data_IF_367663915987
#
_entry.id   IF_367663915987
#
_cell.length_a   1.000
_cell.length_b   1.000
_cell.length_c   1.000
_cell.angle_alpha   90.00
_cell.angle_beta   90.00
_cell.angle_gamma   90.00
#
_symmetry.space_group_name_H-M   'P 1'
#
loop_
_entity.id
_entity.type
_entity.pdbx_description
1 polymer ?
#
# COMPACT_ATOMS: atom_id res chain seq x y z
N UNK A 1 -49.99 38.11 -28.68
CA UNK A 1 -48.91 38.59 -27.46
C UNK A 1 -48.65 38.11 -26.49
N UNK A 2 -49.51 38.74 -24.81
CA UNK A 2 -49.05 38.55 -23.59
C UNK A 2 -48.95 36.84 -23.77
N UNK A 3 -49.67 35.61 -23.78
CA UNK A 3 -49.49 34.41 -23.98
C UNK A 3 -48.28 34.06 -24.14
N UNK A 4 -47.63 34.70 -25.88
CA UNK A 4 -46.61 33.72 -26.21
C UNK A 4 -45.29 34.51 -25.34
N UNK A 5 -45.34 35.85 -24.90
CA UNK A 5 -44.36 36.60 -23.64
C UNK A 5 -44.21 35.68 -21.92
N UNK A 6 -45.44 35.18 -21.86
CA UNK A 6 -45.30 34.40 -20.97
C UNK A 6 -44.17 32.80 -21.07
N UNK A 7 -45.06 32.32 -21.99
CA UNK A 7 -44.20 30.77 -22.65
C UNK A 7 -42.78 30.83 -23.20
N UNK A 8 -42.38 32.74 -23.46
CA UNK A 8 -40.72 32.58 -23.85
C UNK A 8 -40.35 32.59 -21.98
N UNK A 9 -40.46 33.19 -20.94
CA UNK A 9 -40.33 33.26 -19.68
C UNK A 9 -39.99 31.85 -19.36
N UNK A 10 -41.18 31.07 -19.29
CA UNK A 10 -41.22 29.49 -18.44
C UNK A 10 -40.37 28.63 -19.49
N UNK A 11 -40.04 29.14 -21.01
CA UNK A 11 -38.80 28.67 -20.87
C UNK A 11 -37.57 28.84 -20.86
N UNK A 12 -37.33 30.12 -20.87
CA UNK A 12 -36.06 30.64 -20.16
C UNK A 12 -36.02 30.11 -18.69
N UNK A 13 -36.76 30.09 -17.85
CA UNK A 13 -37.04 29.83 -16.02
C UNK A 13 -36.37 28.36 -16.15
N UNK A 14 -36.98 27.30 -17.40
CA UNK A 14 -36.44 26.05 -17.33
C UNK A 14 -35.48 25.63 -17.82
N UNK A 15 -35.07 26.33 -19.16
CA UNK A 15 -33.53 26.42 -19.28
C UNK A 15 -32.20 26.57 -18.41
N UNK A 16 -32.89 27.94 -17.75
CA UNK A 16 -31.88 28.04 -16.95
C UNK A 16 -31.86 27.18 -15.54
N UNK A 17 -33.05 26.65 -14.91
CA UNK A 17 -32.99 25.53 -14.05
C UNK A 17 -32.17 23.91 -14.83
N UNK A 18 -31.99 23.79 -15.93
CA UNK A 18 -31.53 22.70 -16.53
C UNK A 18 -30.17 22.61 -16.44
N UNK A 19 -29.45 24.25 -16.77
CA UNK A 19 -28.32 24.56 -16.99
C UNK A 19 -27.54 24.10 -14.96
N UNK A 20 -28.23 25.07 -14.39
CA UNK A 20 -28.12 24.71 -12.93
C UNK A 20 -27.79 23.05 -12.50
N UNK A 21 -28.65 22.27 -12.94
CA UNK A 21 -28.66 20.66 -12.12
C UNK A 21 -27.59 20.40 -13.12
N UNK A 22 -27.19 20.77 -14.41
CA UNK A 22 -25.57 20.31 -15.56
C UNK A 22 -24.81 20.40 -14.81
N UNK A 23 -24.30 21.19 -14.13
CA UNK A 23 -23.67 22.60 -13.61
C UNK A 23 -23.35 21.71 -12.26
N UNK A 24 -24.11 21.40 -11.70
CA UNK A 24 -24.02 20.99 -10.19
C UNK A 24 -23.88 18.97 -10.71
N UNK A 25 -24.42 18.46 -11.59
CA UNK A 25 -23.54 17.11 -12.05
C UNK A 25 -22.56 16.96 -12.37
N UNK A 26 -22.10 18.28 -13.21
CA UNK A 26 -20.55 18.44 -13.44
C UNK A 26 -19.76 18.80 -12.28
N UNK A 27 -20.30 19.67 -11.20
CA UNK A 27 -19.51 19.53 -9.93
C UNK A 27 -19.25 18.87 -8.80
N UNK A 28 -20.72 18.09 -8.82
CA UNK A 28 -20.88 16.84 -7.95
C UNK A 28 -19.75 15.98 -8.83
N UNK A 29 -19.77 15.15 -9.91
CA UNK A 29 -18.79 14.26 -10.82
C UNK A 29 -17.49 14.86 -10.20
N UNK A 30 -17.08 16.57 -10.18
CA UNK A 30 -15.66 16.83 -10.19
C UNK A 30 -14.99 16.73 -8.73
N UNK A 31 -15.81 16.51 -7.51
CA UNK A 31 -16.06 17.27 -5.92
C UNK A 31 -16.01 15.67 -5.57
N UNK A 32 -16.83 14.70 -6.07
CA UNK A 32 -17.33 13.87 -5.40
C UNK A 32 -16.73 12.46 -5.62
N UNK A 33 -15.08 12.51 -6.45
CA UNK A 33 -14.69 11.48 -6.83
C UNK A 33 -13.21 11.61 -7.15
N UNK A 34 -12.27 12.91 -5.98
CA UNK A 34 -10.77 12.76 -5.97
C UNK A 34 -10.57 13.11 -4.77
N UNK A 35 -10.15 11.96 -3.85
CA UNK A 35 -8.85 12.12 -3.56
C UNK A 35 -7.99 12.55 -4.56
N UNK A 36 -7.16 13.71 -3.96
CA UNK A 36 -6.14 14.20 -5.28
C UNK A 36 -5.40 12.42 -5.41
N UNK A 37 -4.23 12.52 -6.11
CA UNK A 37 -3.43 11.21 -6.51
C UNK A 37 -2.36 11.20 -5.29
N UNK A 38 -2.28 12.58 -5.13
CA UNK A 38 -1.10 13.26 -4.20
C UNK A 38 -1.64 12.72 -2.65
N UNK A 39 -2.50 12.59 -2.31
CA UNK A 39 -3.20 12.50 -1.07
C UNK A 39 -3.81 11.21 -0.78
N UNK A 40 -4.22 10.46 -2.02
CA UNK A 40 -4.11 8.64 -2.32
C UNK A 40 -2.35 8.29 -1.73
N UNK A 41 -1.59 8.84 -2.47
CA UNK A 41 -0.50 8.33 -1.92
C UNK A 41 0.35 8.68 -0.78
N UNK A 42 0.26 9.99 -0.57
CA UNK A 42 0.44 10.30 1.18
C UNK A 42 -0.61 9.15 2.19
N UNK A 43 -1.70 9.20 2.12
CA UNK A 43 -2.60 8.43 2.95
C UNK A 43 -1.89 6.99 2.74
N UNK A 44 -1.66 6.31 1.46
CA UNK A 44 -0.98 5.13 1.29
C UNK A 44 0.77 4.86 1.82
N UNK A 45 1.68 5.66 1.71
CA UNK A 45 2.87 5.62 2.73
C UNK A 45 2.68 5.79 4.25
N UNK A 46 1.87 6.49 4.49
CA UNK A 46 1.23 6.06 5.89
C UNK A 46 1.00 4.76 6.44
N UNK A 47 -0.02 4.33 5.58
CA UNK A 47 -0.30 2.62 5.89
C UNK A 47 0.48 1.92 5.65
N UNK A 48 1.67 1.83 4.60
CA UNK A 48 3.07 1.47 4.77
C UNK A 48 4.03 1.38 5.68
N UNK A 49 4.39 3.05 6.19
CA UNK A 49 4.83 2.81 7.44
C UNK A 49 4.09 2.69 9.09
N UNK A 50 3.05 2.11 8.44
CA UNK A 50 2.54 1.31 9.90
C UNK A 50 2.45 -0.32 9.76
N UNK A 51 2.56 -0.92 8.59
CA UNK A 51 3.28 -2.16 8.74
C UNK A 51 4.19 -2.45 9.10
N UNK A 52 5.70 -1.45 8.79
CA UNK A 52 6.60 -1.85 9.16
C UNK A 52 6.87 -1.38 10.72
N UNK A 53 6.50 -0.68 11.25
CA UNK A 53 6.42 -0.23 12.24
C UNK A 53 5.68 -1.10 13.04
N UNK A 54 4.58 -2.04 12.86
CA UNK A 54 4.19 -2.93 13.33
C UNK A 54 5.12 -4.38 13.31
N UNK A 55 5.71 -4.41 12.31
CA UNK A 55 6.88 -5.62 12.10
C UNK A 55 8.02 -5.31 13.14
N UNK A 56 8.08 -4.01 13.60
CA UNK A 56 9.23 -3.36 14.17
C UNK A 56 8.81 -3.66 16.10
N UNK A 57 7.64 -3.60 16.39
CA UNK A 57 7.06 -3.74 17.26
C UNK A 57 7.36 -5.12 17.58
N UNK A 58 6.40 -6.04 16.27
CA UNK A 58 6.78 -7.26 16.94
C UNK A 58 8.14 -8.08 17.38
N UNK A 59 8.93 -7.53 16.61
CA UNK A 59 10.64 -7.90 16.60
C UNK A 59 10.41 -7.59 18.40
N UNK A 60 10.62 -6.02 18.35
CA UNK A 60 10.66 -5.85 20.07
C UNK A 60 10.33 -7.06 21.16
N UNK A 61 9.23 -6.81 20.92
CA UNK A 61 8.22 -7.95 21.81
C UNK A 61 9.26 -9.46 21.88
N UNK A 62 9.14 -10.02 20.98
CA UNK A 62 9.56 -11.42 20.05
C UNK A 62 10.76 -11.65 20.20
N UNK A 63 11.40 -10.59 19.95
CA UNK A 63 13.08 -10.72 19.69
C UNK A 63 13.40 -10.95 18.32
N UNK A 64 12.49 -11.27 17.46
CA UNK A 64 13.24 -11.49 15.90
C UNK A 64 11.57 -10.92 15.21
N UNK A 65 11.56 -10.69 13.98
CA UNK A 65 10.74 -10.78 12.87
C UNK A 65 9.52 -11.65 13.08
N UNK A 66 8.47 -11.71 12.43
CA UNK A 66 7.63 -12.87 12.04
C UNK A 66 8.68 -13.82 11.15
N UNK A 67 8.07 -15.44 11.32
CA UNK A 67 8.74 -16.44 10.79
C UNK A 67 8.66 -15.93 9.09
N UNK A 68 9.69 -16.53 8.20
CA UNK A 68 9.23 -17.26 7.09
C UNK A 68 7.98 -17.85 7.04
N UNK A 69 7.02 -17.72 5.66
CA UNK A 69 6.33 -18.52 5.74
C UNK A 69 6.40 -19.71 5.16
N UNK A 70 6.03 -20.77 5.83
CA UNK A 70 6.45 -22.12 5.38
C UNK A 70 5.39 -22.69 4.08
N UNK A 71 4.63 -22.06 3.51
CA UNK A 71 3.78 -22.24 2.11
C UNK A 71 4.79 -21.66 0.97
N UNK A 72 6.08 -21.17 1.10
CA UNK A 72 6.86 -20.52 0.11
C UNK A 72 8.35 -20.83 0.17
N UNK A 73 8.44 -21.04 -0.85
CA UNK A 73 10.57 -21.19 -0.71
C UNK A 73 10.72 -19.82 -0.39
N UNK A 74 11.73 -19.85 0.91
CA UNK A 74 12.87 -19.01 1.29
C UNK A 74 13.49 -17.93 0.69
N UNK A 75 13.97 -18.19 -0.39
CA UNK A 75 14.28 -17.30 -1.49
C UNK A 75 13.50 -16.02 -1.92
N UNK A 76 12.11 -16.24 -1.74
CA UNK A 76 11.05 -14.96 -2.16
C UNK A 76 10.86 -14.52 -0.67
N UNK A 77 11.29 -14.93 0.63
CA UNK A 77 11.37 -13.98 1.60
C UNK A 77 10.38 -13.46 2.31
N UNK A 78 9.02 -14.09 1.90
CA UNK A 78 7.56 -14.09 2.32
C UNK A 78 7.77 -14.33 4.16
N UNK A 79 7.21 -12.67 4.73
CA UNK A 79 7.22 -13.40 6.31
C UNK A 79 5.69 -13.50 6.29
N UNK A 80 5.50 -14.21 7.81
CA UNK A 80 4.10 -14.97 7.97
C UNK A 80 3.63 -13.39 9.02
N UNK A 81 2.90 -12.81 7.99
CA UNK A 81 2.36 -11.64 8.22
C UNK A 81 0.76 -11.94 9.09
N UNK A 82 0.37 -12.76 9.10
CA UNK A 82 -0.62 -13.17 10.25
C UNK A 82 -0.31 -13.07 11.92
N UNK A 83 1.31 -13.00 11.90
CA UNK A 83 1.16 -12.81 13.56
C UNK A 83 1.42 -11.51 13.63
N UNK A 84 1.24 -10.89 12.99
CA UNK A 84 0.76 -9.06 13.38
C UNK A 84 -0.63 -9.00 13.79
N UNK A 85 -1.52 -10.03 13.74
CA UNK A 85 -2.74 -9.33 13.54
C UNK A 85 -3.46 -10.98 14.59
N UNK A 86 -2.63 -11.70 14.73
CA UNK A 86 -3.23 -13.16 15.99
C UNK A 86 -1.99 -13.65 16.43
N UNK A 87 -2.39 -13.56 17.91
CA UNK A 87 -1.10 -14.15 18.66
C UNK A 87 -0.58 -16.21 18.23
N UNK A 88 0.57 -16.19 17.98
CA UNK A 88 0.91 -17.56 17.30
C UNK A 88 1.18 -18.10 18.52
N UNK A 89 0.71 -18.29 19.53
CA UNK A 89 0.56 -19.00 21.21
C UNK A 89 2.06 -18.33 21.71
N UNK A 90 2.93 -17.33 21.29
CA UNK A 90 3.68 -16.86 21.63
C UNK A 90 3.66 -15.85 23.25
N UNK A 91 3.86 -16.11 24.73
CA UNK A 91 3.73 -15.49 26.18
C UNK A 91 4.38 -14.50 25.86
N UNK A 92 5.13 -14.00 24.76
CA UNK A 92 5.72 -12.26 24.75
C UNK A 92 5.14 -11.32 23.86
N UNK A 93 3.39 -12.29 23.29
CA UNK A 93 3.15 -11.18 22.36
C UNK A 93 2.02 -9.80 23.39
N UNK A 94 2.52 -9.26 22.37
CA UNK A 94 1.72 -7.84 22.65
C UNK A 94 0.55 -7.45 22.33
N UNK A 95 0.60 -7.86 20.59
CA UNK A 95 -0.62 -6.95 20.03
C UNK A 95 -1.63 -7.31 20.17
N UNK A 96 -2.91 -7.29 19.37
CA UNK A 96 -2.40 -7.11 17.88
C UNK A 96 -1.59 -6.04 17.14
N UNK A 97 -0.96 -5.87 16.59
CA UNK A 97 -0.06 -4.46 16.01
C UNK A 97 -0.72 -4.26 15.11
N UNK A 98 -1.37 -4.77 14.44
CA UNK A 98 -2.37 -4.06 12.86
C UNK A 98 -3.59 -4.43 13.55
N UNK A 99 -4.73 -3.38 12.89
CA UNK A 99 -5.93 -3.49 13.27
C UNK A 99 -6.64 -3.86 12.09
N UNK A 100 -6.25 -5.23 11.01
CA UNK A 100 -6.08 -5.63 9.93
C UNK A 100 -7.27 -7.08 9.90
N UNK A 101 -7.91 -7.71 9.01
CA UNK A 101 -8.38 -9.19 9.12
C UNK A 101 -7.73 -9.93 8.03
N UNK A 102 -8.14 -11.19 8.87
CA UNK A 102 -7.36 -12.15 7.79
C UNK A 102 -8.58 -12.50 6.99
N UNK A 103 -8.98 -12.26 6.22
CA UNK A 103 -9.84 -12.85 5.14
C UNK A 103 -9.42 -12.62 3.85
N UNK A 104 -7.96 -12.40 3.65
CA UNK A 104 -7.97 -13.27 2.22
C UNK A 104 -7.67 -14.53 1.79
N UNK A 105 -7.43 -14.77 0.89
CA UNK A 105 -7.64 -16.38 0.30
C UNK A 105 -5.92 -16.55 -0.25
N UNK A 106 -4.57 -15.77 0.61
CA UNK A 106 -3.64 -16.35 0.62
C UNK A 106 -2.50 -16.65 1.02
N UNK A 107 -3.07 -17.47 2.02
CA UNK A 107 -2.33 -18.06 3.49
C UNK A 107 -1.61 -17.16 4.37
N UNK A 108 -0.75 -18.00 4.52
CA UNK A 108 0.02 -16.96 5.42
C UNK A 108 0.77 -15.59 5.42
N UNK A 109 1.26 -15.38 4.01
CA UNK A 109 1.78 -14.10 3.36
C UNK A 109 1.07 -13.29 2.95
N UNK A 110 -0.10 -12.94 3.31
CA UNK A 110 -1.36 -11.87 2.88
C UNK A 110 -2.35 -11.52 4.30
N UNK A 111 -2.16 -10.41 4.72
CA UNK A 111 -3.47 -10.53 5.27
C UNK A 111 -4.28 -9.11 4.39
N UNK A 112 -5.37 -8.89 4.50
CA UNK A 112 -6.58 -7.60 4.28
C UNK A 112 -5.78 -6.41 4.34
N UNK A 113 -6.21 -5.91 3.44
CA UNK A 113 -5.78 -4.86 3.01
C UNK A 113 -7.35 -3.46 3.11
N UNK A 114 -7.73 -1.89 4.41
CA UNK A 114 -8.87 -1.99 4.42
C UNK A 114 -9.40 -1.02 2.88
N UNK A 115 -8.56 -0.42 2.18
CA UNK A 115 -8.78 0.27 0.78
C UNK A 115 -8.47 -0.84 -0.41
N UNK A 116 -7.29 -2.04 -0.28
CA UNK A 116 -6.81 -2.70 -1.54
C UNK A 116 -7.31 -3.79 -1.31
N UNK A 117 -6.66 -4.75 -1.86
CA UNK A 117 -6.76 -6.49 -1.92
C UNK A 117 -6.38 -7.06 -0.74
N UNK A 118 -4.91 -6.02 -0.36
CA UNK A 118 -4.00 -7.49 0.41
C UNK A 118 -2.49 -6.06 0.93
N UNK A 119 -2.41 -7.00 2.16
CA UNK A 119 -0.69 -6.57 2.49
C UNK A 119 0.00 -7.40 2.50
N UNK A 120 1.50 -6.89 2.83
CA UNK A 120 2.10 -8.27 2.58
C UNK A 120 3.47 -7.80 3.05
N UNK A 121 4.52 -8.63 3.95
CA UNK A 121 5.78 -8.12 4.36
C UNK A 121 6.83 -9.34 3.79
N UNK A 122 8.02 -8.59 3.31
CA UNK A 122 9.16 -9.41 2.58
C UNK A 122 10.28 -8.92 3.47
N UNK A 123 11.31 -9.89 3.36
CA UNK A 123 12.25 -9.55 4.09
C UNK A 123 13.41 -10.50 2.74
N UNK A 124 13.98 -9.11 2.32
CA UNK A 124 15.05 -9.20 0.85
C UNK A 124 16.66 -9.14 1.86
N UNK A 125 17.03 -9.69 0.61
CA UNK A 125 18.59 -9.47 0.98
C UNK A 125 19.10 -7.80 0.69
N UNK A 126 20.02 -7.05 1.25
CA UNK A 126 20.24 -5.65 1.18
C UNK A 126 20.63 -5.31 -0.09
N UNK A 127 20.28 -4.05 -0.52
CA UNK A 127 21.04 -3.58 -1.66
C UNK A 127 20.43 -4.24 -2.68
N UNK A 128 19.63 -5.87 -3.07
CA UNK A 128 19.20 -6.17 -3.90
C UNK A 128 18.36 -5.73 -4.85
N UNK A 129 18.15 -5.65 -6.10
CA UNK A 129 16.97 -4.74 -7.17
C UNK A 129 15.99 -6.31 -7.43
N UNK A 130 15.02 -5.94 -7.24
CA UNK A 130 14.18 -6.56 -7.46
C UNK A 130 12.11 -5.63 -7.45
N UNK A 131 11.51 -5.95 -8.15
CA UNK A 131 10.22 -5.07 -8.21
C UNK A 131 9.37 -6.08 -7.65
N UNK A 132 9.13 -7.27 -7.79
CA UNK A 132 8.46 -8.15 -7.67
C UNK A 132 8.21 -8.83 -6.29
N UNK A 133 7.34 -9.48 -4.96
CA UNK A 133 7.46 -9.96 -3.99
C UNK A 133 8.40 -11.69 -4.32
N UNK A 134 7.76 -11.96 -5.41
CA UNK A 134 8.07 -13.16 -6.44
C UNK A 134 9.57 -13.08 -6.72
N UNK A 135 10.41 -12.22 -6.50
CA UNK A 135 11.96 -12.04 -7.27
C UNK A 135 12.61 -13.05 -6.07
N UNK A 136 13.55 -13.86 -6.54
CA UNK A 136 13.88 -15.20 -5.77
C UNK A 136 15.28 -13.58 -5.02
N UNK A 137 15.25 -12.93 -4.18
CA UNK A 137 16.27 -12.06 -3.26
C UNK A 137 16.16 -12.26 -1.65
N UNK A 138 15.31 -13.48 -1.62
CA UNK A 138 15.26 -13.14 -0.13
C UNK A 138 15.86 -13.46 0.65
N UNK A 139 16.30 -12.94 1.74
CA UNK A 139 17.32 -12.93 2.81
C UNK A 139 17.60 -14.25 2.90
N UNK A 140 18.64 -14.58 2.91
CA UNK A 140 19.07 -16.07 3.47
C UNK A 140 19.59 -15.77 4.76
N UNK A 141 20.31 -17.39 5.30
CA UNK A 141 20.80 -17.28 6.73
C UNK A 141 22.55 -16.88 6.16
N UNK A 142 22.68 -16.89 5.41
CA UNK A 142 24.23 -16.36 5.16
C UNK A 142 24.46 -14.94 4.68
N UNK A 143 23.33 -14.44 4.54
CA UNK A 143 23.30 -12.37 4.15
C UNK A 143 23.40 -11.77 5.47
N UNK A 144 24.07 -11.15 5.44
CA UNK A 144 24.77 -10.08 6.19
C UNK A 144 23.71 -9.13 6.65
N UNK A 145 23.01 -8.81 6.35
CA UNK A 145 21.81 -7.95 6.28
C UNK A 145 20.65 -7.93 5.14
N UNK A 146 19.49 -7.95 6.08
CA UNK A 146 18.16 -8.08 5.34
C UNK A 146 17.44 -6.61 5.43
N UNK A 147 16.82 -6.35 4.58
CA UNK A 147 15.72 -5.28 4.77
C UNK A 147 14.51 -5.56 4.37
N UNK A 148 13.69 -5.40 5.54
CA UNK A 148 12.30 -5.55 5.85
C UNK A 148 11.62 -4.44 4.83
N UNK A 149 10.42 -4.84 4.37
CA UNK A 149 9.70 -4.31 2.93
C UNK A 149 8.12 -4.86 3.77
N UNK A 150 7.04 -3.58 2.92
CA UNK A 150 5.60 -4.04 3.38
C UNK A 150 5.30 -3.19 1.98
N UNK A 151 4.13 -4.50 1.51
CA UNK A 151 3.64 -3.59 0.47
C UNK A 151 2.19 -4.13 0.44
N UNK A 152 1.68 -3.24 -0.71
CA UNK A 152 0.00 -3.31 -0.59
C UNK A 152 -0.22 -3.96 -2.46
N UNK A 153 -1.38 -4.42 -2.57
CA UNK A 153 -1.66 -4.89 -3.71
C UNK A 153 -2.43 -4.29 -4.53
N UNK A 154 -2.43 -4.75 -5.82
CA UNK A 154 -3.73 -3.69 -7.20
C UNK A 154 -3.74 -2.09 -6.46
N UNK A 155 -2.91 -1.62 -5.77
CA UNK A 155 -2.77 -0.18 -5.96
C UNK A 155 -2.53 0.42 -7.42
N UNK A 156 -3.47 1.58 -7.94
CA UNK A 156 -2.94 2.06 -9.47
C UNK A 156 -1.32 2.32 -9.89
N UNK A 157 -1.61 1.83 -10.73
CA UNK A 157 0.35 2.75 -11.41
C UNK A 157 0.12 4.02 -11.17
N UNK A 158 -0.64 4.49 -11.44
CA UNK A 158 0.14 6.19 -11.18
C UNK A 158 -0.23 6.82 -9.89
N UNK A 159 -0.62 6.37 -8.64
CA UNK A 159 -0.26 5.88 -7.24
C UNK A 159 0.71 5.71 -6.92
N UNK A 160 0.99 4.44 -7.43
CA UNK A 160 2.68 3.72 -7.41
C UNK A 160 4.22 4.87 -7.91
N UNK A 161 3.89 5.63 -8.70
CA UNK A 161 4.17 6.15 -9.53
C UNK A 161 4.33 7.54 -8.56
N UNK A 162 3.59 8.02 -8.17
CA UNK A 162 3.30 9.11 -6.78
C UNK A 162 3.79 8.87 -5.70
N UNK A 163 3.74 7.92 -4.88
CA UNK A 163 4.55 7.25 -4.12
C UNK A 163 5.99 7.14 -4.59
N UNK A 164 6.75 6.66 -5.43
CA UNK A 164 8.08 6.88 -5.56
C UNK A 164 8.72 8.20 -5.96
N UNK A 165 7.78 8.75 -6.32
CA UNK A 165 8.12 10.61 -6.52
C UNK A 165 8.22 11.26 -5.31
N UNK A 166 7.20 10.75 -4.41
CA UNK A 166 7.83 11.22 -2.70
C UNK A 166 8.62 10.75 -1.89
N UNK A 167 8.53 9.47 -2.08
CA UNK A 167 9.42 8.86 -1.27
C UNK A 167 11.01 9.18 -1.54
N UNK A 168 11.46 8.63 -3.21
CA UNK A 168 12.40 8.90 -3.94
C UNK A 168 12.93 10.21 -4.33
N UNK A 169 11.89 10.49 -4.74
CA UNK A 169 12.32 11.79 -6.01
C UNK A 169 12.29 11.47 -7.22
N UNK A 170 12.13 10.49 -7.36
CA UNK A 170 11.69 9.61 -8.90
C UNK A 170 10.53 10.06 -9.69
N UNK A 171 10.72 10.87 -10.76
CA UNK A 171 9.58 11.23 -11.34
C UNK A 171 9.44 10.33 -12.91
N UNK A 172 10.19 9.19 -12.82
CA UNK A 172 10.21 8.71 -14.19
C UNK A 172 8.33 7.81 -14.03
N UNK A 173 7.83 7.75 -15.07
CA UNK A 173 6.87 7.11 -15.57
C UNK A 173 6.72 5.79 -15.59
N UNK A 174 7.72 4.86 -15.93
CA UNK A 174 7.86 3.43 -15.94
C UNK A 174 6.80 2.54 -15.15
N UNK A 175 6.64 1.74 -15.74
CA UNK A 175 5.70 0.48 -15.43
C UNK A 175 6.41 -0.56 -13.98
N UNK A 176 7.63 0.00 -13.84
CA UNK A 176 8.20 -1.00 -12.53
C UNK A 176 9.44 -0.12 -12.05
N UNK A 177 9.93 -0.33 -10.75
CA UNK A 177 11.29 0.45 -10.28
C UNK A 177 11.94 -0.90 -9.22
N UNK A 178 13.34 -1.24 -9.35
CA UNK A 178 14.19 -2.26 -8.98
C UNK A 178 14.92 -1.36 -7.87
N UNK A 179 15.41 -0.30 -7.16
CA UNK A 179 16.20 0.90 -6.87
C UNK A 179 15.35 1.65 -5.98
N UNK A 180 15.93 2.26 -5.29
CA UNK A 180 15.78 3.66 -3.41
C UNK A 180 14.96 2.74 -3.01
N UNK A 181 13.98 3.38 -2.07
CA UNK A 181 13.39 2.71 -0.96
C UNK A 181 11.73 2.41 -1.27
N UNK A 182 11.43 2.48 -2.74
CA UNK A 182 10.18 2.48 -3.31
C UNK A 182 10.20 1.16 -4.38
N UNK A 183 9.37 -0.09 -4.48
CA UNK A 183 9.62 -0.94 -4.99
C UNK A 183 8.07 -1.01 -5.98
N UNK A 184 7.78 -1.51 -7.13
CA UNK A 184 6.72 -1.58 -7.81
C UNK A 184 6.86 -2.37 -9.05
N UNK A 185 6.12 -3.16 -9.27
CA UNK A 185 5.86 -3.78 -10.61
C UNK A 185 4.54 -3.64 -11.18
N UNK A 186 4.01 -3.17 -12.41
CA UNK A 186 3.00 -3.19 -12.53
C UNK A 186 2.43 -4.84 -13.70
N UNK A 187 1.11 -5.19 -12.33
CA UNK A 187 0.22 -6.41 -12.66
C UNK A 187 -0.80 -5.98 -13.77
N UNK A 188 -1.82 -6.74 -13.36
CA UNK A 188 -2.84 -6.60 -14.17
C UNK A 188 -4.06 -6.05 -13.12
N UNK A 189 -4.33 -5.18 -13.39
CA UNK A 189 -5.24 -4.37 -12.39
C UNK A 189 -4.98 -3.62 -11.58
N UNK A 190 -3.64 -3.20 -11.43
CA UNK A 190 -2.63 -2.40 -10.10
C UNK A 190 -1.56 -2.78 -10.28
N UNK A 191 -0.81 -2.16 -9.37
CA UNK A 191 0.35 -2.32 -9.35
C UNK A 191 0.54 -2.80 -7.88
N UNK A 192 1.77 -3.78 -7.69
CA UNK A 192 2.35 -4.12 -6.23
C UNK A 192 3.23 -3.30 -6.25
N UNK A 193 2.89 -2.26 -4.81
CA UNK A 193 3.91 -1.74 -4.12
C UNK A 193 4.45 -1.63 -3.10
N UNK A 194 5.85 -1.81 -3.00
CA UNK A 194 6.24 -1.74 -1.88
C UNK A 194 7.03 -0.75 -1.30
N UNK A 195 7.16 -0.63 -0.40
CA UNK A 195 8.38 0.51 0.46
C UNK A 195 9.53 -0.33 1.64
N UNK A 196 10.65 -0.31 1.26
CA UNK A 196 11.67 -0.51 2.17
C UNK A 196 11.94 0.44 3.80
N UNK A 197 11.90 -0.63 4.81
CA UNK A 197 11.79 -0.32 6.32
C UNK A 197 13.26 0.23 6.35
N UNK A 198 13.45 -0.70 8.00
CA UNK A 198 14.80 -1.10 8.43
C UNK A 198 15.58 -2.17 8.26
N UNK A 199 16.91 -2.14 8.49
CA UNK A 199 17.57 -3.22 8.04
C UNK A 199 17.72 -4.39 9.28
N UNK A 200 17.84 -5.20 9.01
CA UNK A 200 17.87 -6.36 9.73
C UNK A 200 18.27 -7.55 9.97
N UNK A 201 19.39 -8.24 11.46
CA UNK A 201 19.09 -7.40 12.83
C UNK A 201 19.47 -6.49 13.00
N UNK A 202 18.36 -5.04 13.81
CA UNK A 202 18.56 -4.27 14.05
C UNK A 202 20.03 -4.47 14.86
N UNK A 203 20.70 -3.17 14.19
CA UNK A 203 22.24 -2.81 14.64
C UNK A 203 21.48 -2.07 16.66
N UNK A 204 22.45 -3.05 17.54
CA UNK A 204 22.33 -2.41 18.88
C UNK A 204 22.03 -0.79 19.05
N UNK A 205 22.56 0.29 18.20
CA UNK A 205 22.30 1.18 18.14
C UNK A 205 20.91 1.87 17.93
N UNK A 206 20.14 1.33 17.22
CA UNK A 206 18.81 1.58 16.92
C UNK A 206 17.58 1.02 17.76
N UNK A 207 18.00 0.01 19.19
CA UNK A 207 16.93 0.15 19.77
C UNK A 207 16.94 0.52 21.14
N UNK A 208 17.22 1.94 21.38
CA UNK A 208 17.08 3.08 22.07
C UNK A 208 16.22 4.26 21.44
#
# INVERSE_FOLDING_TARGET
>A
MLRLLRQIEKWKLASFSLLMLIAAFFIYNQIGNRISRVDEATFLIGQLNTVLDAAEQYSHDNGSLPPITSDTDTNFGYLNINHLIENPGLSTWQGPYLPYGDTWIGGDQYIDHPDYIATQLLLKEKGSQWARGSSETGCESSSATCSLAACIWLVPTKVAQEINQIVDGNTDIESSNTTGKVRYDKAFGGALICMIGDDYPMSSAQSN
#
